data_IF_309208281659
#
_entry.id   IF_309208281659
#
_cell.length_a   1.000
_cell.length_b   1.000
_cell.length_c   1.000
_cell.angle_alpha   90.00
_cell.angle_beta   90.00
_cell.angle_gamma   90.00
#
_symmetry.space_group_name_H-M   'P 1'
#
loop_
_entity.id
_entity.type
_entity.pdbx_description
1 polymer ?
#
# COMPACT_ATOMS: atom_id res chain seq x y z
N UNK A 1 27.74 9.18 -10.64
CA UNK A 1 28.70 10.10 -9.48
C UNK A 1 27.60 11.29 -8.68
N UNK A 2 27.11 11.15 -7.32
CA UNK A 2 26.38 11.89 -7.00
C UNK A 2 27.00 13.46 -6.70
N UNK A 3 26.50 14.44 -7.10
CA UNK A 3 26.93 15.90 -6.70
C UNK A 3 26.91 15.93 -5.42
N UNK A 4 27.48 17.13 -4.87
CA UNK A 4 27.28 17.91 -3.48
C UNK A 4 26.65 18.41 -3.23
N UNK A 5 25.74 19.07 -2.27
CA UNK A 5 24.86 19.89 -2.22
C UNK A 5 26.00 20.38 -1.68
N UNK A 6 25.33 22.16 -2.16
CA UNK A 6 26.13 23.54 -1.48
C UNK A 6 25.33 24.65 -1.01
N UNK A 7 25.23 24.95 0.47
CA UNK A 7 24.77 25.70 1.03
C UNK A 7 25.30 27.18 1.29
N UNK A 8 25.12 28.54 1.71
CA UNK A 8 25.74 28.93 2.24
C UNK A 8 25.09 29.56 3.65
N UNK A 9 26.16 30.78 3.91
CA UNK A 9 26.13 30.97 5.46
C UNK A 9 25.02 30.88 6.09
N UNK A 10 24.01 32.08 5.35
CA UNK A 10 22.40 31.94 5.52
C UNK A 10 21.51 30.64 5.67
N UNK A 11 21.94 29.74 4.84
CA UNK A 11 21.58 28.34 5.01
C UNK A 11 20.33 28.53 3.76
N UNK A 12 20.80 29.25 2.33
CA UNK A 12 20.35 29.02 1.27
C UNK A 12 20.42 28.24 0.53
N UNK A 13 20.06 26.85 -0.15
CA UNK A 13 20.46 26.37 -1.05
C UNK A 13 20.93 27.01 -2.45
N UNK A 14 22.34 26.41 -2.80
CA UNK A 14 22.84 26.74 -4.12
C UNK A 14 23.04 25.46 -4.90
N UNK A 15 23.42 25.91 -6.02
CA UNK A 15 23.76 24.33 -7.23
C UNK A 15 24.46 23.42 -7.22
N UNK A 16 23.80 22.57 -7.16
CA UNK A 16 25.11 21.35 -6.56
C UNK A 16 26.34 21.35 -7.35
N UNK A 17 27.35 21.50 -6.78
CA UNK A 17 28.68 21.26 -7.48
C UNK A 17 29.33 19.35 -7.85
N UNK A 18 30.09 19.66 -8.69
CA UNK A 18 31.26 18.30 -8.52
C UNK A 18 31.89 18.00 -7.51
N UNK A 19 32.32 16.80 -7.34
CA UNK A 19 32.85 16.23 -6.00
C UNK A 19 34.14 16.82 -6.00
N UNK A 20 35.12 17.34 -7.23
CA UNK A 20 36.13 17.97 -6.72
C UNK A 20 36.20 19.24 -6.50
N UNK A 21 35.67 19.81 -7.18
CA UNK A 21 35.18 21.59 -7.07
C UNK A 21 35.06 21.52 -5.33
N UNK A 22 33.80 20.66 -4.95
CA UNK A 22 33.70 20.23 -3.24
C UNK A 22 35.09 20.34 -2.53
N UNK A 23 35.47 19.55 -2.88
CA UNK A 23 37.43 19.13 -2.46
C UNK A 23 38.21 20.36 -2.46
N UNK A 24 37.96 21.00 -3.09
CA UNK A 24 39.28 22.40 -3.63
C UNK A 24 38.45 23.41 -2.62
N UNK A 25 36.94 23.78 -2.60
CA UNK A 25 36.44 24.56 -1.43
C UNK A 25 36.81 24.30 -0.84
N UNK A 26 36.93 22.69 0.00
CA UNK A 26 37.39 22.34 1.40
C UNK A 26 38.69 22.57 1.92
N UNK A 27 39.66 21.93 1.10
CA UNK A 27 40.93 22.13 1.26
C UNK A 27 41.52 23.47 1.17
N UNK A 28 41.03 24.68 0.34
CA UNK A 28 41.09 26.02 -0.06
C UNK A 28 40.44 26.63 1.38
N UNK A 29 39.50 26.22 2.39
CA UNK A 29 39.00 26.78 3.58
C UNK A 29 38.32 27.42 3.48
N UNK A 30 37.82 27.50 2.28
CA UNK A 30 36.32 28.29 1.98
C UNK A 30 35.32 27.97 2.29
N UNK A 31 34.72 26.42 2.00
CA UNK A 31 33.28 26.10 2.75
C UNK A 31 33.88 24.98 3.88
N UNK A 32 32.91 24.41 4.96
CA UNK A 32 33.16 23.48 5.89
C UNK A 32 31.96 21.68 5.48
N UNK A 33 32.29 21.14 6.36
CA UNK A 33 31.48 19.76 6.06
C UNK A 33 29.99 20.25 6.81
N UNK A 34 29.15 20.31 6.00
CA UNK A 34 27.90 20.67 6.88
C UNK A 34 26.85 19.56 7.27
N UNK A 35 26.86 18.19 6.61
CA UNK A 35 26.53 16.90 6.61
C UNK A 35 26.85 16.05 5.82
N UNK A 36 26.73 14.60 6.62
CA UNK A 36 27.80 13.51 6.24
C UNK A 36 26.92 12.94 4.70
N UNK A 37 25.18 13.35 5.41
CA UNK A 37 24.24 12.40 4.18
C UNK A 37 22.63 13.14 4.27
N UNK A 38 22.61 13.74 3.06
CA UNK A 38 23.55 13.89 1.92
C UNK A 38 24.72 14.89 2.08
N UNK A 39 26.00 14.38 1.38
CA UNK A 39 26.96 15.08 1.30
C UNK A 39 26.58 16.37 1.27
N UNK A 40 27.01 17.35 2.43
CA UNK A 40 26.65 18.87 1.99
C UNK A 40 27.83 19.83 2.16
N UNK A 41 28.07 20.89 1.88
CA UNK A 41 28.83 21.44 2.43
C UNK A 41 28.26 23.30 2.74
N UNK A 42 28.93 23.56 4.03
CA UNK A 42 28.22 25.06 3.74
C UNK A 42 29.81 26.14 3.48
N UNK A 43 29.50 27.04 2.90
CA UNK A 43 30.25 28.41 2.33
C UNK A 43 30.18 29.38 3.59
N UNK A 44 31.31 29.72 3.51
CA UNK A 44 31.52 31.06 4.63
C UNK A 44 31.46 31.80 4.32
N UNK A 45 31.10 32.33 2.92
CA UNK A 45 30.35 33.68 2.75
C UNK A 45 29.23 33.32 2.31
N UNK A 46 27.98 34.49 2.47
CA UNK A 46 26.45 34.41 1.49
C UNK A 46 26.70 34.60 0.39
N UNK A 47 26.00 33.86 -0.49
CA UNK A 47 25.39 34.53 -1.55
C UNK A 47 24.30 35.00 -2.07
N UNK A 48 23.69 35.94 -1.87
CA UNK A 48 21.62 35.88 -2.08
C UNK A 48 21.72 36.27 -3.33
N UNK A 49 22.30 36.86 -4.25
CA UNK A 49 22.38 37.32 -5.74
C UNK A 49 22.59 35.90 -6.71
N UNK A 50 22.87 35.04 -6.04
CA UNK A 50 23.12 34.02 -6.77
C UNK A 50 21.84 33.19 -7.51
N UNK A 51 21.71 32.80 -9.24
CA UNK A 51 20.65 32.20 -9.86
C UNK A 51 20.78 31.05 -9.77
N UNK A 52 19.77 30.18 -8.44
CA UNK A 52 19.72 28.59 -8.75
C UNK A 52 19.40 27.60 -9.53
N UNK A 53 19.90 26.77 -10.67
CA UNK A 53 19.18 26.20 -11.45
C UNK A 53 17.57 25.36 -10.69
N UNK A 54 16.34 25.53 -10.87
CA UNK A 54 15.56 24.81 -10.54
C UNK A 54 15.88 23.59 -10.99
N UNK A 55 15.28 22.50 -9.66
CA UNK A 55 15.55 20.97 -9.67
C UNK A 55 13.96 20.12 -9.64
N UNK A 56 14.37 18.82 -10.41
CA UNK A 56 13.04 18.42 -9.99
C UNK A 56 13.23 17.12 -9.32
N UNK A 57 11.95 17.06 -8.06
CA UNK A 57 12.75 15.73 -7.40
C UNK A 57 11.18 14.47 -8.11
N UNK A 58 11.91 13.54 -8.76
CA UNK A 58 11.29 12.23 -8.97
C UNK A 58 11.48 11.15 -7.66
N UNK A 59 9.76 10.23 -7.48
CA UNK A 59 10.06 9.62 -6.65
C UNK A 59 9.24 8.34 -6.84
N UNK A 60 9.46 7.40 -7.01
CA UNK A 60 9.26 5.86 -7.27
C UNK A 60 8.88 5.07 -5.98
N UNK A 61 7.29 5.17 -5.52
CA UNK A 61 6.98 4.70 -4.18
C UNK A 61 6.59 3.10 -4.21
N UNK A 62 7.82 2.50 -4.29
CA UNK A 62 7.27 0.88 -3.93
C UNK A 62 7.05 0.77 -2.47
N UNK A 63 6.78 -0.86 -2.55
CA UNK A 63 6.38 -1.81 -1.28
C UNK A 63 7.38 -1.80 -0.57
N UNK A 64 9.00 -2.17 -0.31
CA UNK A 64 9.97 -2.35 -0.04
C UNK A 64 10.96 -1.34 0.07
N UNK A 65 11.20 -0.53 -0.88
CA UNK A 65 11.83 0.18 -1.38
C UNK A 65 11.67 1.36 -2.54
N UNK A 66 12.07 2.80 -1.48
CA UNK A 66 11.50 3.83 -2.98
C UNK A 66 12.77 4.72 -3.43
N UNK A 67 12.56 5.00 -5.28
CA UNK A 67 13.75 5.36 -5.20
C UNK A 67 13.18 6.67 -5.43
N UNK A 68 14.40 7.83 -5.24
CA UNK A 68 14.07 9.09 -4.56
C UNK A 68 15.15 9.92 -6.11
N UNK A 69 15.29 10.41 -6.84
CA UNK A 69 16.04 11.15 -8.04
C UNK A 69 15.77 12.88 -7.69
N UNK A 70 17.21 13.63 -7.85
CA UNK A 70 17.17 15.24 -7.97
C UNK A 70 17.38 14.82 -9.25
N UNK A 71 16.98 15.69 -10.33
CA UNK A 71 16.88 16.02 -11.95
C UNK A 71 17.05 17.31 -11.95
N UNK A 72 18.18 17.49 -12.75
CA UNK A 72 18.04 19.03 -13.30
C UNK A 72 17.52 18.84 -14.54
N UNK A 73 16.59 19.22 -15.17
CA UNK A 73 15.58 18.90 -16.41
C UNK A 73 16.10 19.69 -17.67
N UNK A 74 16.82 20.53 -17.65
CA UNK A 74 17.09 21.62 -18.67
C UNK A 74 18.43 21.03 -18.74
N UNK A 75 19.58 20.04 -17.85
CA UNK A 75 20.50 19.35 -18.71
C UNK A 75 20.61 17.67 -18.68
N UNK A 76 19.26 17.25 -18.61
CA UNK A 76 18.97 15.79 -18.28
C UNK A 76 19.56 15.01 -16.97
N UNK A 77 20.65 15.80 -16.06
CA UNK A 77 21.55 15.17 -15.16
C UNK A 77 20.98 14.96 -13.78
N UNK A 78 21.26 13.60 -13.47
CA UNK A 78 20.88 13.35 -12.27
C UNK A 78 21.69 13.99 -11.25
N UNK A 79 21.62 14.56 -10.37
CA UNK A 79 22.04 15.43 -9.10
C UNK A 79 22.41 14.01 -8.12
N UNK A 80 21.54 13.67 -7.88
CA UNK A 80 21.09 12.73 -6.61
C UNK A 80 20.76 11.89 -6.76
N UNK A 81 21.10 10.61 -6.33
CA UNK A 81 19.75 9.13 -6.00
C UNK A 81 19.72 8.47 -5.07
N UNK A 82 19.06 7.94 -4.25
CA UNK A 82 18.59 7.64 -3.63
C UNK A 82 18.23 6.22 -3.20
N UNK A 83 17.80 5.26 -2.67
CA UNK A 83 16.60 4.15 -2.23
C UNK A 83 16.20 4.58 -1.17
N UNK A 84 15.41 4.38 -0.59
CA UNK A 84 14.50 4.93 0.52
C UNK A 84 14.21 2.94 0.67
N UNK A 85 14.36 2.71 1.93
CA UNK A 85 14.36 1.05 2.59
C UNK A 85 13.33 1.40 3.76
N UNK A 86 12.02 0.88 3.31
CA UNK A 86 10.93 0.77 4.16
C UNK A 86 10.86 -0.07 5.16
N UNK A 87 10.48 0.06 6.49
CA UNK A 87 9.92 -0.87 7.70
C UNK A 87 9.08 -1.42 7.48
N UNK A 88 7.82 -0.98 6.61
CA UNK A 88 6.40 -1.26 6.58
C UNK A 88 6.41 -3.13 6.49
N UNK A 89 6.80 -3.46 5.87
CA UNK A 89 6.77 -4.94 6.20
C UNK A 89 7.15 -5.48 8.01
N UNK A 90 8.20 -5.22 8.36
CA UNK A 90 8.54 -5.25 9.73
C UNK A 90 7.32 -4.94 10.68
N UNK A 91 7.07 -3.77 10.52
CA UNK A 91 5.78 -3.07 11.09
C UNK A 91 4.68 -4.31 11.32
N UNK A 92 4.42 -4.89 9.79
CA UNK A 92 2.94 -4.94 9.63
C UNK A 92 3.32 -7.06 10.17
N UNK A 93 4.41 -7.37 10.55
CA UNK A 93 4.97 -8.79 11.17
C UNK A 93 4.82 -8.51 12.25
N UNK A 94 5.25 -7.62 13.31
CA UNK A 94 5.15 -7.16 14.41
C UNK A 94 3.43 -6.90 15.09
N UNK A 95 2.76 -6.48 14.13
CA UNK A 95 1.03 -5.96 14.00
C UNK A 95 0.68 -7.46 14.48
N UNK A 96 1.05 -8.39 13.11
CA UNK A 96 0.65 -9.45 12.99
C UNK A 96 0.85 -10.59 14.25
N UNK A 97 2.06 -10.69 14.66
CA UNK A 97 2.52 -11.07 16.05
C UNK A 97 1.62 -10.59 17.34
N UNK A 98 1.23 -9.50 17.45
CA UNK A 98 0.94 -9.07 18.77
C UNK A 98 -0.25 -9.71 18.44
N UNK A 99 -1.08 -9.44 17.26
CA UNK A 99 -2.39 -9.97 16.91
C UNK A 99 -2.94 -11.40 17.39
N UNK A 100 -1.81 -12.61 17.40
CA UNK A 100 -1.97 -14.01 17.21
C UNK A 100 -1.55 -13.93 18.44
N UNK A 101 -0.50 -13.24 19.62
CA UNK A 101 -0.52 -13.57 21.08
C UNK A 101 -1.73 -13.35 21.48
N UNK A 102 -2.22 -11.98 21.09
CA UNK A 102 -3.48 -11.57 22.14
C UNK A 102 -5.05 -12.88 21.59
N UNK A 103 -5.08 -13.27 20.11
CA UNK A 103 -5.85 -14.39 20.31
C UNK A 103 -5.75 -15.42 20.63
N UNK A 104 -4.65 -16.07 21.00
CA UNK A 104 -4.16 -17.26 21.58
C UNK A 104 -4.53 -17.27 23.06
N UNK A 105 -3.74 -15.77 23.91
CA UNK A 105 -4.20 -15.86 25.24
C UNK A 105 -5.99 -15.66 25.67
N UNK A 106 -6.73 -15.03 24.46
CA UNK A 106 -8.03 -15.36 24.69
C UNK A 106 -8.93 -16.98 24.47
N UNK A 107 -8.25 -17.54 23.40
CA UNK A 107 -8.87 -18.76 23.54
C UNK A 107 -8.60 -19.21 24.45
N UNK A 108 -7.29 -19.27 25.08
CA UNK A 108 -6.89 -20.03 26.20
C UNK A 108 -7.80 -19.76 27.40
N UNK A 109 -8.11 -18.38 27.58
CA UNK A 109 -8.22 -17.86 29.09
C UNK A 109 -9.55 -17.16 28.99
N UNK A 110 -10.44 -16.91 28.04
CA UNK A 110 -11.82 -16.42 28.27
C UNK A 110 -12.63 -17.34 27.73
N UNK A 111 -13.59 -18.55 28.42
CA UNK A 111 -14.38 -19.35 27.93
C UNK A 111 -15.46 -18.79 27.19
N UNK A 112 -15.97 -17.28 27.18
CA UNK A 112 -16.94 -16.74 26.19
C UNK A 112 -16.54 -15.18 26.79
N UNK A 113 -16.01 -14.77 25.41
CA UNK A 113 -15.80 -13.39 25.68
C UNK A 113 -17.00 -12.59 23.72
N UNK A 114 -17.96 -11.77 24.24
CA UNK A 114 -18.44 -11.38 23.07
C UNK A 114 -17.68 -10.33 22.44
N UNK A 115 -17.88 -10.50 20.73
CA UNK A 115 -16.95 -9.18 20.32
C UNK A 115 -17.16 -7.98 20.31
N UNK A 116 -15.97 -7.16 20.16
CA UNK A 116 -16.28 -5.59 20.94
C UNK A 116 -16.12 -4.91 19.60
N UNK A 117 -17.31 -4.67 18.25
CA UNK A 117 -16.88 -3.98 17.26
C UNK A 117 -17.01 -2.77 16.85
N UNK A 118 -17.85 -1.92 17.87
CA UNK A 118 -17.97 -0.85 18.33
C UNK A 118 -16.63 0.21 18.78
N UNK A 119 -15.82 -1.26 19.65
CA UNK A 119 -14.46 -0.72 19.99
C UNK A 119 -13.53 -0.53 19.15
N UNK A 120 -13.57 -0.71 17.99
CA UNK A 120 -12.60 -0.34 16.35
C UNK A 120 -12.95 0.63 16.11
N UNK A 121 -12.67 2.07 16.18
CA UNK A 121 -12.71 3.03 15.77
C UNK A 121 -11.45 3.15 15.02
N UNK A 122 -11.59 3.64 13.99
CA UNK A 122 -10.83 4.55 12.82
C UNK A 122 -11.52 6.00 12.43
N UNK A 123 -10.49 7.05 12.90
CA UNK A 123 -10.81 8.32 11.99
C UNK A 123 -11.29 8.37 10.74
N UNK A 124 -11.29 9.38 10.23
CA UNK A 124 -11.48 9.66 9.20
C UNK A 124 -10.26 9.92 8.59
N UNK A 125 -9.57 9.35 7.12
CA UNK A 125 -8.44 9.26 6.58
C UNK A 125 -7.18 8.17 7.60
N UNK A 126 -7.58 7.58 8.53
CA UNK A 126 -6.32 6.55 9.31
C UNK A 126 -6.23 5.48 8.17
N UNK A 127 -4.93 5.48 7.98
CA UNK A 127 -3.95 4.26 7.18
C UNK A 127 -3.29 3.58 8.31
N UNK A 128 -3.23 2.38 7.99
CA UNK A 128 -2.71 1.39 8.71
C UNK A 128 -1.33 1.51 8.71
N UNK A 129 -0.67 1.30 10.29
CA UNK A 129 0.30 1.88 10.50
C UNK A 129 1.94 1.44 9.55
N UNK A 130 1.77 0.64 9.32
CA UNK A 130 2.76 0.11 7.92
C UNK A 130 2.63 1.17 7.01
N UNK A 131 1.50 1.02 6.50
CA UNK A 131 1.07 2.46 5.09
C UNK A 131 1.48 4.01 5.87
N UNK A 132 0.85 4.28 6.71
CA UNK A 132 1.78 5.47 7.50
C UNK A 132 3.21 5.75 7.12
N UNK A 133 3.62 4.58 8.11
CA UNK A 133 5.38 5.10 8.15
C UNK A 133 5.87 4.90 6.23
N UNK A 134 5.36 4.56 5.60
CA UNK A 134 6.21 4.59 4.67
C UNK A 134 5.84 5.79 3.73
N UNK A 135 4.37 6.55 4.00
CA UNK A 135 4.02 7.97 3.85
C UNK A 135 5.17 8.62 4.07
N UNK A 136 5.44 8.50 5.80
CA UNK A 136 5.66 9.56 6.80
C UNK A 136 7.50 9.89 6.65
N UNK A 137 7.95 8.32 5.91
CA UNK A 137 9.82 8.50 5.69
C UNK A 137 9.71 8.93 4.45
N UNK A 138 9.03 8.81 3.36
CA UNK A 138 9.36 10.38 2.14
C UNK A 138 9.07 11.72 2.44
N UNK A 139 8.10 11.89 3.16
CA UNK A 139 7.68 12.75 3.49
C UNK A 139 9.20 13.79 4.29
N UNK A 140 9.65 12.75 5.27
CA UNK A 140 11.06 13.49 5.35
C UNK A 140 11.88 13.19 4.84
N UNK A 141 12.02 12.56 3.78
CA UNK A 141 13.07 12.83 3.57
C UNK A 141 13.22 13.87 2.06
N UNK A 142 11.74 14.09 1.82
CA UNK A 142 11.40 15.24 0.73
C UNK A 142 11.80 16.71 1.59
N UNK A 143 11.21 16.77 2.91
CA UNK A 143 11.35 17.63 3.59
C UNK A 143 13.26 18.23 4.05
N UNK A 144 14.01 17.10 4.27
CA UNK A 144 15.79 17.01 4.08
C UNK A 144 16.22 17.32 3.24
N UNK A 145 15.54 17.91 1.63
CA UNK A 145 15.93 17.19 0.22
C UNK A 145 15.94 19.22 0.25
N UNK A 146 15.12 19.50 0.39
CA UNK A 146 14.09 20.91 0.48
C UNK A 146 14.71 21.91 1.33
N UNK A 147 15.95 21.38 2.09
CA UNK A 147 17.08 22.60 3.01
C UNK A 147 17.93 22.53 2.29
N UNK A 148 18.20 21.49 1.43
CA UNK A 148 20.14 21.82 1.19
C UNK A 148 19.88 21.41 -0.67
N UNK A 149 18.98 21.68 -1.10
CA UNK A 149 18.75 21.87 -2.59
C UNK A 149 17.08 22.29 -3.18
N UNK A 150 17.32 23.47 -3.83
CA UNK A 150 16.17 23.95 -4.55
C UNK A 150 15.67 23.28 -5.57
N UNK A 151 14.02 22.34 -5.45
CA UNK A 151 13.36 21.95 -6.14
C UNK A 151 12.67 22.14 -6.06
N UNK A 152 11.50 22.75 -7.36
CA UNK A 152 10.59 23.17 -8.00
C UNK A 152 8.98 22.16 -8.27
N UNK A 153 9.85 20.93 -8.30
CA UNK A 153 8.60 20.26 -8.89
C UNK A 153 8.66 18.96 -8.37
N UNK A 154 7.76 18.24 -8.03
CA UNK A 154 7.84 16.58 -7.69
C UNK A 154 7.17 16.39 -9.39
N UNK A 155 7.80 15.07 -8.91
CA UNK A 155 6.94 14.33 -9.82
C UNK A 155 6.74 12.81 -9.39
N UNK A 156 5.90 11.94 -9.11
CA UNK A 156 5.88 10.75 -8.76
C UNK A 156 5.16 9.88 -9.41
N UNK A 157 5.18 8.55 -9.33
CA UNK A 157 4.55 7.41 -10.45
C UNK A 157 3.59 6.72 -9.38
N UNK A 158 2.06 7.00 -9.84
CA UNK A 158 1.14 6.45 -9.33
C UNK A 158 1.02 5.13 -10.04
N UNK A 159 1.04 4.04 -9.25
CA UNK A 159 0.70 2.72 -9.80
C UNK A 159 -1.07 2.62 -9.01
N UNK A 160 -1.93 2.81 -9.84
CA UNK A 160 -3.37 3.21 -10.12
C UNK A 160 -4.38 1.63 -10.61
N UNK A 161 -3.47 0.52 -10.88
CA UNK A 161 -4.03 -0.82 -11.81
C UNK A 161 -4.21 -1.66 -10.52
N UNK A 162 -6.30 -1.17 -10.80
CA UNK A 162 -7.49 -2.20 -9.83
C UNK A 162 -7.83 -3.30 -10.92
N UNK A 163 -6.64 -4.61 -10.97
CA UNK A 163 -7.46 -5.55 -12.36
C UNK A 163 -8.38 -6.18 -12.21
N UNK A 164 -8.89 -6.01 -11.02
CA UNK A 164 -10.75 -7.22 -10.63
C UNK A 164 -11.98 -5.43 -11.32
N UNK A 165 -11.60 -4.29 -10.91
CA UNK A 165 -12.02 -3.02 -11.35
C UNK A 165 -11.96 -2.51 -13.15
N UNK A 166 -10.93 -3.10 -13.50
CA UNK A 166 -10.75 -3.24 -14.90
C UNK A 166 -12.20 -4.01 -15.55
N UNK A 167 -11.64 -5.98 -14.81
CA UNK A 167 -12.16 -6.54 -15.15
C UNK A 167 -13.78 -6.45 -15.06
N UNK A 168 -14.42 -5.74 -14.31
CA UNK A 168 -15.71 -5.77 -13.58
C UNK A 168 -15.64 -4.19 -13.10
N UNK A 169 -16.39 -3.63 -13.74
CA UNK A 169 -16.67 -2.11 -13.18
C UNK A 169 -17.44 -1.63 -12.58
N UNK A 170 -18.18 -3.10 -12.39
CA UNK A 170 -19.69 -2.52 -11.07
C UNK A 170 -19.05 -3.19 -10.01
N UNK A 171 -17.81 -3.73 -9.53
CA UNK A 171 -17.22 -4.81 -8.65
C UNK A 171 -17.49 -3.91 -7.38
N UNK A 172 -18.55 -4.58 -6.34
CA UNK A 172 -18.34 -3.84 -5.10
C UNK A 172 -17.99 -4.76 -3.63
N UNK A 173 -17.48 -4.25 -2.73
CA UNK A 173 -17.63 -4.83 -1.27
C UNK A 173 -16.92 -6.39 -1.51
N UNK A 174 -18.26 -7.26 -1.22
CA UNK A 174 -17.46 -8.98 -1.12
C UNK A 174 -17.27 -9.28 -2.15
N UNK A 175 -17.14 -8.85 -3.10
CA UNK A 175 -16.97 -9.09 -4.54
C UNK A 175 -15.46 -9.48 -4.68
N UNK A 176 -14.77 -8.08 -4.85
CA UNK A 176 -13.25 -8.11 -3.92
C UNK A 176 -12.82 -9.45 -3.48
N UNK A 177 -13.27 -9.71 -2.29
CA UNK A 177 -12.98 -10.95 -1.59
C UNK A 177 -13.19 -12.87 -2.52
N UNK A 178 -14.10 -12.07 -3.12
CA UNK A 178 -14.57 -13.82 -4.20
C UNK A 178 -14.20 -14.07 -5.55
N UNK A 179 -13.27 -14.98 -5.63
CA UNK A 179 -12.38 -14.83 -6.71
C UNK A 179 -13.08 -15.81 -7.85
N UNK A 180 -12.96 -15.51 -9.32
CA UNK A 180 -14.05 -15.81 -10.11
C UNK A 180 -14.61 -17.27 -9.81
N UNK A 181 -13.94 -18.46 -9.40
CA UNK A 181 -14.21 -20.15 -8.71
C UNK A 181 -15.26 -19.64 -7.22
N UNK A 182 -15.28 -18.25 -6.49
CA UNK A 182 -16.03 -18.37 -5.21
C UNK A 182 -17.45 -19.31 -5.62
N UNK A 183 -16.95 -20.14 -4.32
CA UNK A 183 -18.60 -20.91 -4.64
C UNK A 183 -19.08 -22.66 -5.96
N UNK A 184 -17.71 -22.58 -6.47
CA UNK A 184 -17.87 -23.50 -7.43
C UNK A 184 -17.40 -25.18 -6.91
N UNK A 185 -16.38 -25.07 -6.06
CA UNK A 185 -16.59 -26.21 -4.95
C UNK A 185 -17.73 -26.51 -4.31
N UNK A 186 -18.48 -26.03 -4.03
CA UNK A 186 -19.31 -26.12 -2.95
C UNK A 186 -20.65 -26.68 -4.41
N UNK A 187 -20.74 -25.85 -5.22
CA UNK A 187 -21.64 -26.35 -6.43
C UNK A 187 -21.33 -27.72 -6.71
N UNK A 188 -20.19 -28.06 -7.39
CA UNK A 188 -19.69 -29.27 -7.49
C UNK A 188 -20.05 -30.01 -6.38
N UNK A 189 -19.52 -30.29 -5.19
CA UNK A 189 -20.12 -30.84 -3.94
C UNK A 189 -21.42 -31.33 -4.18
N UNK A 190 -22.17 -30.34 -4.10
CA UNK A 190 -23.76 -30.74 -4.35
C UNK A 190 -24.23 -31.44 -5.50
N UNK A 191 -23.58 -31.21 -6.99
CA UNK A 191 -23.68 -32.07 -7.94
C UNK A 191 -23.48 -33.51 -8.09
N UNK A 192 -22.05 -33.55 -7.23
CA UNK A 192 -21.59 -34.97 -7.15
C UNK A 192 -22.95 -35.87 -5.88
N UNK A 193 -23.04 -35.12 -4.69
CA UNK A 193 -23.90 -35.69 -3.86
C UNK A 193 -24.88 -36.42 -4.04
N UNK A 194 -25.47 -35.42 -5.33
CA UNK A 194 -26.81 -35.53 -5.69
C UNK A 194 -26.73 -36.26 -7.21
N UNK A 195 -25.91 -36.82 -7.38
CA UNK A 195 -25.42 -37.54 -9.27
C UNK A 195 -26.17 -36.59 -9.97
N UNK A 196 -25.82 -35.42 -10.24
CA UNK A 196 -26.28 -34.21 -11.13
C UNK A 196 -28.13 -34.43 -11.00
N UNK A 197 -28.53 -34.59 -9.97
CA UNK A 197 -29.99 -34.56 -9.95
C UNK A 197 -30.60 -33.72 -9.13
N UNK A 198 -32.09 -33.00 -9.13
CA UNK A 198 -32.82 -32.33 -8.28
C UNK A 198 -32.69 -33.29 -7.03
N UNK A 199 -32.30 -33.04 -6.01
CA UNK A 199 -32.92 -33.34 -4.57
C UNK A 199 -34.52 -33.73 -4.15
N UNK A 200 -35.23 -33.00 -4.89
CA UNK A 200 -36.88 -33.17 -4.64
C UNK A 200 -36.97 -33.92 -5.61
N UNK A 201 -36.72 -33.45 -7.24
CA UNK A 201 -37.77 -34.70 -8.16
C UNK A 201 -36.85 -35.42 -8.85
N UNK A 202 -35.45 -35.89 -8.41
CA UNK A 202 -34.66 -36.31 -9.46
C UNK A 202 -34.26 -36.07 -11.19
N UNK A 203 -34.67 -34.60 -11.34
CA UNK A 203 -34.56 -34.51 -12.62
C UNK A 203 -33.11 -33.69 -13.18
N UNK A 204 -32.70 -34.76 -14.32
CA UNK A 204 -31.16 -34.02 -14.85
C UNK A 204 -30.83 -33.61 -16.08
N UNK A 205 -29.99 -32.76 -16.17
CA UNK A 205 -29.79 -31.78 -17.56
C UNK A 205 -30.73 -30.83 -17.57
N UNK A 206 -30.38 -29.97 -16.37
CA UNK A 206 -31.64 -28.75 -16.17
C UNK A 206 -30.44 -27.95 -15.28
N UNK A 207 -30.55 -26.75 -15.33
CA UNK A 207 -30.08 -25.62 -14.40
C UNK A 207 -30.34 -25.89 -12.81
N UNK A 208 -29.61 -26.05 -11.99
CA UNK A 208 -29.70 -26.11 -10.59
C UNK A 208 -29.38 -25.12 -9.89
N UNK A 209 -30.36 -24.37 -8.73
CA UNK A 209 -29.78 -23.74 -8.17
C UNK A 209 -29.33 -24.09 -6.62
N UNK A 210 -28.74 -23.42 -6.02
CA UNK A 210 -28.70 -24.29 -4.49
C UNK A 210 -29.41 -23.55 -3.34
N UNK A 211 -29.80 -24.64 -2.92
CA UNK A 211 -31.48 -23.84 -1.81
C UNK A 211 -30.93 -24.42 -0.29
N UNK A 212 -31.63 -23.84 0.50
CA UNK A 212 -31.27 -24.20 2.02
C UNK A 212 -32.54 -25.71 2.06
N UNK A 213 -32.03 -26.85 2.69
CA UNK A 213 -33.07 -27.88 3.17
C UNK A 213 -33.82 -27.40 4.48
N UNK A 214 -33.40 -26.84 5.65
CA UNK A 214 -33.79 -25.59 6.71
C UNK A 214 -33.82 -24.26 6.04
N UNK A 215 -34.91 -23.52 5.62
CA UNK A 215 -34.85 -21.63 5.07
C UNK A 215 -33.92 -20.76 5.95
N UNK A 216 -33.26 -20.05 5.58
CA UNK A 216 -32.49 -19.50 6.10
C UNK A 216 -33.67 -18.46 6.86
N UNK A 217 -34.54 -17.73 6.26
CA UNK A 217 -35.77 -17.14 7.03
C UNK A 217 -35.89 -17.62 8.34
N UNK A 218 -35.82 -19.25 8.59
CA UNK A 218 -36.25 -20.06 9.52
C UNK A 218 -35.11 -20.19 10.63
N UNK A 219 -34.20 -19.21 10.23
CA UNK A 219 -32.82 -20.09 11.48
C UNK A 219 -31.71 -20.74 10.53
N UNK A 220 -32.48 -21.09 9.41
CA UNK A 220 -31.15 -21.89 8.41
C UNK A 220 -30.02 -21.61 7.94
N UNK A 221 -28.46 -22.53 8.39
CA UNK A 221 -27.47 -22.23 8.01
C UNK A 221 -26.75 -22.17 7.05
N UNK A 222 -25.83 -21.18 6.36
CA UNK A 222 -25.15 -22.19 4.91
C UNK A 222 -23.97 -22.89 4.78
N UNK A 223 -24.38 -24.13 6.03
CA UNK A 223 -23.27 -25.38 6.12
C UNK A 223 -23.57 -25.95 5.10
N UNK A 224 -22.81 -26.89 4.33
CA UNK A 224 -22.72 -27.75 2.67
C UNK A 224 -23.65 -29.07 3.53
N UNK A 225 -23.67 -29.01 4.70
CA UNK A 225 -25.40 -29.95 5.27
C UNK A 225 -26.61 -29.43 5.15
N UNK A 226 -26.83 -28.31 5.28
CA UNK A 226 -28.43 -27.56 4.87
C UNK A 226 -28.16 -27.05 3.70
N UNK A 227 -27.35 -27.65 2.83
CA UNK A 227 -27.59 -27.21 1.21
C UNK A 227 -27.99 -28.31 0.31
N UNK A 228 -28.92 -27.87 -0.83
CA UNK A 228 -29.34 -29.11 -2.14
C UNK A 228 -29.21 -28.55 -3.42
N UNK A 229 -29.28 -29.05 -4.34
CA UNK A 229 -28.75 -28.67 -5.72
C UNK A 229 -30.57 -29.10 -6.17
N UNK A 230 -31.24 -27.95 -6.50
CA UNK A 230 -32.61 -28.14 -7.21
C UNK A 230 -33.12 -27.36 -8.40
N UNK A 231 -33.57 -27.67 -9.14
CA UNK A 231 -34.09 -26.89 -10.70
C UNK A 231 -35.21 -25.72 -10.17
N UNK A 232 -34.37 -24.47 -10.93
CA UNK A 232 -35.01 -23.09 -10.74
C UNK A 232 -36.66 -23.27 -10.83
N UNK A 233 -37.60 -23.57 -9.55
CA UNK A 233 -39.18 -23.28 -9.80
C UNK A 233 -39.22 -22.08 -9.76
N UNK A 234 -39.16 -21.47 -10.71
CA UNK A 234 -39.97 -19.76 -10.81
C UNK A 234 -40.98 -19.89 -9.58
N UNK A 235 -40.76 -18.90 -8.99
CA UNK A 235 -41.45 -18.73 -7.39
C UNK A 235 -43.39 -18.85 -7.53
N UNK A 236 -43.83 -19.96 -7.66
CA UNK A 236 -45.49 -19.96 -7.65
C UNK A 236 -45.62 -21.44 -7.09
N UNK A 237 -44.87 -22.20 -6.31
CA UNK A 237 -45.77 -22.56 -5.27
C UNK A 237 -45.82 -22.59 -3.81
N UNK A 238 -46.38 -21.32 -3.28
CA UNK A 238 -47.60 -21.56 -2.38
C UNK A 238 -48.19 -22.71 -2.17
N UNK A 239 -47.92 -23.62 -1.42
CA UNK A 239 -48.75 -24.20 -0.75
C UNK A 239 -48.10 -24.39 1.02
#
# INVERSE_FOLDING_TARGET
MSKVFVIDTDKQPLNPIHSAQARQLLRNGKAAVFRRFPFTIILKESRPDFSVSPLRLKIDPGAKHTGIALINDATGEVVFAAELKHRGFVIRDALTSRRQLRRSRRGRKTRYRKPRFLNKTRSLGWLAPSLQSRIENIKTWVKKLSKIAHFVVISQELVRFDMQLMANPDIQGKEYQQGTLAGYETREYLLEKWDRQCAYCGVKDVPFQVEHIHPRAKGGSNSITNLNALISLNSSLNI
#
